data_IF_071995285541
#
_entry.id   IF_071995285541
#
_cell.length_a   1.000
_cell.length_b   1.000
_cell.length_c   1.000
_cell.angle_alpha   90.00
_cell.angle_beta   90.00
_cell.angle_gamma   90.00
#
_symmetry.space_group_name_H-M   'P 1'
#
loop_
_entity.id
_entity.type
_entity.pdbx_description
1 polymer ?
#
# COMPACT_ATOMS: atom_id res chain seq x y z
N UNK A 1 -23.30 12.67 -5.92
CA UNK A 1 -22.66 11.88 -7.19
C UNK A 1 -21.01 11.98 -6.07
N UNK A 2 -20.77 13.77 -6.05
CA UNK A 2 -19.43 13.87 -5.60
C UNK A 2 -19.88 13.15 -3.84
N UNK A 3 -20.38 13.09 -3.44
CA UNK A 3 -20.64 13.11 -1.80
C UNK A 3 -19.97 11.44 -1.60
N UNK A 4 -20.86 10.34 -1.94
CA UNK A 4 -20.68 9.11 -2.52
C UNK A 4 -18.71 8.97 -2.48
N UNK A 5 -18.30 9.55 -3.84
CA UNK A 5 -16.64 9.71 -4.15
C UNK A 5 -16.15 10.32 -3.14
N UNK A 6 -16.58 11.24 -2.58
CA UNK A 6 -15.72 11.58 -0.95
C UNK A 6 -16.05 10.29 -0.14
N UNK A 7 -16.86 9.99 0.30
CA UNK A 7 -17.30 8.70 1.42
C UNK A 7 -16.27 7.64 1.03
N UNK A 8 -16.04 7.28 -0.24
CA UNK A 8 -15.33 6.13 -0.83
C UNK A 8 -13.67 6.80 -0.73
N UNK A 9 -13.43 7.73 -1.11
CA UNK A 9 -12.21 8.01 -1.13
C UNK A 9 -11.97 8.18 0.76
N UNK A 10 -12.50 8.33 1.74
CA UNK A 10 -12.50 8.44 2.94
C UNK A 10 -11.97 6.96 3.38
N UNK A 11 -12.54 6.33 2.92
CA UNK A 11 -12.94 4.92 3.47
C UNK A 11 -11.81 4.07 2.86
N UNK A 12 -11.07 4.03 1.38
CA UNK A 12 -10.07 3.45 0.70
C UNK A 12 -8.71 4.01 1.37
N UNK A 13 -8.56 5.31 2.08
CA UNK A 13 -7.62 6.32 3.01
C UNK A 13 -7.49 5.43 3.88
N UNK A 14 -8.48 5.29 5.00
CA UNK A 14 -8.01 4.71 5.97
C UNK A 14 -8.02 3.03 5.47
N UNK A 15 -8.53 2.73 4.92
CA UNK A 15 -7.98 1.24 5.07
C UNK A 15 -6.39 1.20 4.39
N UNK A 16 -5.77 1.77 3.72
CA UNK A 16 -4.64 1.72 3.17
C UNK A 16 -3.75 2.31 4.30
N UNK A 17 -4.02 3.58 5.52
CA UNK A 17 -3.63 3.66 6.41
C UNK A 17 -3.35 2.35 7.48
N UNK A 18 -4.66 1.52 7.46
CA UNK A 18 -3.96 0.53 8.56
C UNK A 18 -3.21 -0.27 7.85
N UNK A 19 -3.57 -0.66 6.36
CA UNK A 19 -2.37 -1.79 5.72
C UNK A 19 -1.06 -1.36 6.01
N UNK A 20 -0.74 -0.01 5.71
CA UNK A 20 0.52 0.04 5.64
C UNK A 20 1.41 0.25 6.85
N UNK A 21 0.31 0.68 7.55
CA UNK A 21 0.95 0.30 9.12
C UNK A 21 1.20 -0.99 10.07
N UNK A 22 0.13 -2.68 9.43
CA UNK A 22 0.40 -3.83 9.31
C UNK A 22 1.85 -4.01 8.79
N UNK A 23 2.11 -3.48 7.50
CA UNK A 23 2.91 -3.75 7.33
C UNK A 23 4.37 -4.25 7.80
N UNK A 24 5.37 -5.52 7.47
CA UNK A 24 6.36 -5.92 8.23
C UNK A 24 7.19 -4.40 7.87
N UNK A 25 7.55 -4.00 8.68
CA UNK A 25 8.62 -3.22 8.68
C UNK A 25 10.44 -3.86 8.55
N UNK A 26 10.77 -3.48 7.46
CA UNK A 26 11.68 -4.30 7.68
C UNK A 26 13.08 -3.52 8.19
N UNK A 27 13.36 -4.46 9.57
CA UNK A 27 14.54 -3.51 10.83
C UNK A 27 16.04 -4.17 9.68
N UNK A 28 16.42 -3.49 8.98
CA UNK A 28 17.66 -3.58 8.43
C UNK A 28 18.68 -4.56 9.01
N UNK A 29 18.99 -5.62 9.40
CA UNK A 29 19.92 -5.72 10.34
C UNK A 29 20.89 -6.28 8.95
N UNK A 30 22.04 -5.28 9.54
CA UNK A 30 23.66 -5.23 8.60
C UNK A 30 24.26 -6.37 9.33
N UNK A 31 24.66 -7.24 8.59
CA UNK A 31 24.94 -8.51 8.82
C UNK A 31 26.15 -8.35 8.09
N UNK A 32 27.61 -8.34 9.07
CA UNK A 32 28.90 -8.10 8.10
C UNK A 32 29.00 -8.88 7.43
N UNK A 33 28.50 -10.10 7.28
CA UNK A 33 28.95 -11.49 6.70
C UNK A 33 27.74 -11.76 5.55
N UNK A 34 28.09 -11.42 4.44
CA UNK A 34 27.78 -11.95 2.73
C UNK A 34 26.49 -13.09 2.59
N UNK A 35 26.99 -14.03 3.24
CA UNK A 35 26.35 -15.42 3.86
C UNK A 35 25.18 -15.58 4.74
N UNK A 36 24.55 -14.76 5.49
CA UNK A 36 23.81 -14.47 6.07
C UNK A 36 22.41 -14.17 5.71
N UNK A 37 22.69 -14.05 4.67
CA UNK A 37 20.98 -13.55 3.81
C UNK A 37 20.33 -14.77 2.84
N UNK A 38 21.36 -16.01 2.67
CA UNK A 38 21.22 -17.28 1.93
C UNK A 38 20.39 -17.70 2.15
N UNK A 39 19.14 -18.02 2.34
CA UNK A 39 18.22 -18.89 2.10
C UNK A 39 16.95 -18.00 3.45
N UNK A 40 17.61 -16.83 3.35
CA UNK A 40 15.89 -16.32 3.88
C UNK A 40 15.15 -15.38 3.36
N UNK A 41 13.90 -16.13 3.32
CA UNK A 41 12.55 -15.40 2.28
C UNK A 41 12.62 -14.31 2.21
N UNK A 42 12.33 -13.90 0.37
CA UNK A 42 12.43 -12.85 -0.27
C UNK A 42 11.68 -11.76 0.57
N UNK A 43 11.71 -10.38 0.75
CA UNK A 43 10.78 -9.11 1.00
C UNK A 43 9.41 -9.84 0.05
N UNK A 44 9.13 -10.12 -0.67
CA UNK A 44 7.78 -9.78 -1.78
C UNK A 44 7.58 -11.67 -1.14
N UNK A 45 7.84 -12.31 -0.50
CA UNK A 45 7.68 -13.69 0.06
C UNK A 45 6.97 -13.73 1.11
N UNK A 46 7.41 -12.62 2.04
CA UNK A 46 6.82 -12.63 3.37
C UNK A 46 5.40 -11.22 2.97
N UNK A 47 4.24 -12.03 3.90
CA UNK A 47 2.70 -11.10 3.50
C UNK A 47 2.90 -10.79 2.52
N UNK A 48 3.22 -11.77 1.37
CA UNK A 48 2.58 -11.27 0.05
C UNK A 48 1.78 -10.98 0.00
N UNK A 49 0.11 -11.15 0.66
CA UNK A 49 -1.14 -10.61 0.72
C UNK A 49 -1.31 -9.56 1.15
N UNK A 50 -0.73 -9.21 2.32
CA UNK A 50 -0.93 -7.48 2.94
C UNK A 50 -0.09 -6.42 2.01
N UNK A 51 0.72 -7.09 1.40
CA UNK A 51 1.31 -5.97 0.03
C UNK A 51 0.65 -6.27 -0.86
N UNK A 52 0.30 -7.07 -1.57
CA UNK A 52 -0.76 -6.97 -2.90
C UNK A 52 -1.70 -6.19 -2.51
N UNK A 53 -2.42 -6.21 -1.22
CA UNK A 53 -3.55 -5.47 -0.85
C UNK A 53 -3.14 -4.03 -0.83
N UNK A 54 -2.26 -4.16 -0.07
CA UNK A 54 -1.63 -2.37 -0.27
C UNK A 54 -1.75 -2.19 -1.42
N UNK A 55 -1.00 -2.80 -2.54
CA UNK A 55 -0.80 -2.06 -3.50
C UNK A 55 -2.12 -2.01 -4.61
N UNK A 56 -3.00 -2.89 -4.62
CA UNK A 56 -4.22 -2.54 -4.91
C UNK A 56 -5.13 -1.49 -4.54
N UNK A 57 -5.23 -1.46 -3.18
CA UNK A 57 -5.74 0.10 -2.32
C UNK A 57 -5.07 1.37 -2.76
N UNK A 58 -4.33 1.53 -2.99
CA UNK A 58 -3.58 2.65 -3.56
C UNK A 58 -3.63 2.72 -5.10
N UNK A 59 -3.15 2.13 -5.87
CA UNK A 59 -3.77 2.30 -7.63
C UNK A 59 -5.10 2.36 -7.35
N UNK A 60 -5.90 1.96 -6.37
CA UNK A 60 -7.34 2.76 -6.88
C UNK A 60 -8.00 3.77 -6.27
N UNK A 61 -7.43 4.15 -4.93
CA UNK A 61 -7.06 5.16 -4.45
C UNK A 61 -6.65 6.51 -5.61
N UNK A 62 -5.35 6.39 -5.61
CA UNK A 62 -5.10 7.06 -7.10
C UNK A 62 -5.71 7.15 -8.32
N UNK A 63 -6.46 6.42 -8.73
CA UNK A 63 -7.01 6.53 -9.90
C UNK A 63 -8.77 7.18 -9.63
N UNK A 64 -8.76 7.11 -8.51
CA UNK A 64 -10.22 7.96 -8.12
C UNK A 64 -9.66 9.35 -7.62
N UNK A 65 -8.45 9.44 -6.97
CA UNK A 65 -8.50 11.23 -7.39
C UNK A 65 -8.07 11.57 -8.47
N UNK A 66 -7.28 10.98 -9.32
CA UNK A 66 -7.39 11.51 -11.17
C UNK A 66 -8.32 11.87 -11.38
N UNK A 67 -9.31 10.50 -11.06
CA UNK A 67 -10.70 10.98 -11.28
C UNK A 67 -11.75 12.11 -11.11
N UNK A 68 -11.34 12.54 -9.60
CA UNK A 68 -11.90 13.98 -9.04
C UNK A 68 -10.81 15.08 -9.44
N UNK A 69 -10.10 15.12 -9.81
CA UNK A 69 -9.34 16.10 -10.49
C UNK A 69 -10.05 16.76 -11.71
N UNK A 70 -10.22 15.67 -13.10
CA UNK A 70 -11.10 15.51 -14.10
C UNK A 70 -12.11 16.04 -13.95
N UNK A 71 -13.19 15.16 -13.05
CA UNK A 71 -14.50 15.85 -12.47
C UNK A 71 -14.49 17.38 -11.92
N UNK A 72 -13.67 17.57 -11.44
CA UNK A 72 -13.43 19.12 -10.98
C UNK A 72 -13.29 20.36 -11.58
N UNK A 73 -12.10 19.86 -12.91
CA UNK A 73 -11.78 20.97 -13.61
C UNK A 73 -11.78 21.09 -14.86
N UNK A 74 -13.02 20.06 -15.25
CA UNK A 74 -13.30 20.15 -16.47
C UNK A 74 -14.84 20.58 -16.50
#
# INVERSE_FOLDING_TARGET
MTELLIILTIILALSLIILVTIQPRQTQIFSMDATSNIGKPSYWQSNTLVKVLTLLVSISLFVLLLLFMVLTFN
#
